data_IF_980989553963
#
_entry.id   IF_980989553963
#
_cell.length_a   1.000
_cell.length_b   1.000
_cell.length_c   1.000
_cell.angle_alpha   90.00
_cell.angle_beta   90.00
_cell.angle_gamma   90.00
#
_symmetry.space_group_name_H-M   'P 1'
#
loop_
_entity.id
_entity.type
_entity.pdbx_description
1 polymer ?
#
# COMPACT_ATOMS: atom_id res chain seq x y z
N UNK A 1 -0.96 12.09 -19.43
CA UNK A 1 -1.31 12.30 -18.35
C UNK A 1 -1.47 11.85 -16.72
N UNK A 2 -0.34 10.83 -15.89
CA UNK A 2 -1.01 10.61 -14.93
C UNK A 2 -1.16 11.39 -13.36
N UNK A 3 -2.38 11.28 -13.47
CA UNK A 3 -2.83 12.09 -12.00
C UNK A 3 -2.40 11.55 -10.67
N UNK A 4 -1.28 12.66 -10.27
CA UNK A 4 -0.80 12.16 -8.76
C UNK A 4 -1.39 11.04 -7.98
N UNK A 5 -1.09 9.91 -7.45
CA UNK A 5 -2.29 9.59 -6.11
C UNK A 5 -2.85 10.66 -5.21
N UNK A 6 -2.45 11.27 -4.40
CA UNK A 6 -2.79 12.40 -3.87
C UNK A 6 -3.76 13.89 -3.95
N UNK A 7 -3.46 13.69 -5.42
CA UNK A 7 -4.68 14.29 -6.37
C UNK A 7 -5.78 13.88 -6.78
N UNK A 8 -6.19 12.66 -6.58
CA UNK A 8 -7.40 11.43 -6.89
C UNK A 8 -8.72 11.84 -5.99
N UNK A 9 -9.77 12.09 -5.99
CA UNK A 9 -10.86 11.98 -5.44
C UNK A 9 -10.95 10.90 -4.75
N UNK A 10 -10.56 9.57 -5.25
CA UNK A 10 -10.86 7.87 -4.90
C UNK A 10 -9.31 7.95 -4.38
N UNK A 11 -9.39 7.06 -3.09
CA UNK A 11 -8.42 7.01 -2.38
C UNK A 11 -7.40 5.41 -3.14
N UNK A 12 -6.34 5.61 -3.25
CA UNK A 12 -5.41 4.51 -3.74
C UNK A 12 -4.61 3.84 -2.96
N UNK A 13 -4.74 2.54 -3.00
CA UNK A 13 -3.87 1.44 -1.88
C UNK A 13 -2.86 0.65 -2.70
N UNK A 14 -1.83 0.85 -2.50
CA UNK A 14 -0.92 0.02 -3.79
C UNK A 14 -0.35 -1.37 -2.45
N UNK A 15 -1.00 -2.40 -3.40
CA UNK A 15 -1.07 -3.71 -3.08
C UNK A 15 0.17 -4.69 -2.76
N UNK A 16 0.82 -5.60 -2.35
CA UNK A 16 1.52 -6.55 -2.80
C UNK A 16 -0.16 -7.71 -3.04
N UNK A 17 0.70 -8.53 -4.11
CA UNK A 17 -0.58 -9.49 -4.69
C UNK A 17 -0.76 -10.59 -3.68
N UNK A 18 0.74 -11.20 -3.18
CA UNK A 18 0.65 -12.02 -2.06
C UNK A 18 1.04 -11.61 -0.97
N UNK A 19 1.45 -10.55 -0.44
CA UNK A 19 1.83 -9.85 1.04
C UNK A 19 0.52 -10.01 2.00
N UNK A 20 0.57 -10.80 3.36
CA UNK A 20 -0.15 -10.83 4.07
C UNK A 20 -0.89 -9.46 4.70
N UNK A 21 0.33 -8.34 4.72
CA UNK A 21 0.05 -7.71 5.43
C UNK A 21 -1.03 -6.24 4.20
N UNK A 22 -0.72 -6.50 3.17
CA UNK A 22 -1.53 -6.03 1.84
C UNK A 22 -3.27 -6.71 1.98
N UNK A 23 -3.17 -8.16 2.44
CA UNK A 23 -4.49 -8.46 2.31
C UNK A 23 -5.11 -8.28 3.66
N UNK A 24 -4.71 -7.83 4.67
CA UNK A 24 -5.38 -7.88 5.60
C UNK A 24 -6.45 -6.11 5.74
N UNK A 25 -4.90 -5.40 5.35
CA UNK A 25 -5.84 -4.07 4.67
C UNK A 25 -6.81 -4.43 3.36
N UNK A 26 -6.64 -4.76 2.62
CA UNK A 26 -8.29 -5.24 1.41
C UNK A 26 -9.60 -5.51 1.86
N UNK A 27 -9.20 -6.70 3.31
CA UNK A 27 -10.45 -7.73 3.81
C UNK A 27 -11.16 -5.81 4.57
N UNK A 28 -10.35 -5.21 5.25
CA UNK A 28 -11.24 -4.30 5.88
C UNK A 28 -11.60 -3.11 5.42
N UNK A 29 -10.88 -2.83 4.03
CA UNK A 29 -11.33 -1.78 2.68
C UNK A 29 -12.78 -2.69 2.58
N UNK A 30 -12.81 -3.75 1.74
CA UNK A 30 -14.01 -4.70 1.52
C UNK A 30 -15.17 -4.28 2.81
N UNK A 31 -14.89 -4.38 3.56
CA UNK A 31 -15.97 -4.81 5.19
C UNK A 31 -16.21 -3.22 5.18
N UNK A 32 -15.42 -2.08 4.96
CA UNK A 32 -16.09 -0.94 5.06
C UNK A 32 -16.47 -0.06 4.39
N UNK A 33 -16.91 -0.43 2.51
CA UNK A 33 -17.42 -0.39 1.67
C UNK A 33 -16.81 1.10 0.91
N UNK A 34 -16.60 1.16 1.11
CA UNK A 34 -15.03 2.01 0.95
C UNK A 34 -14.44 2.39 -0.87
N UNK A 35 -14.53 2.96 -1.52
CA UNK A 35 -14.55 2.86 -2.92
C UNK A 35 -13.29 3.40 -2.83
N UNK A 36 -12.05 1.90 -3.20
CA UNK A 36 -10.63 2.21 -3.57
C UNK A 36 -10.51 1.83 -4.66
N UNK A 37 -9.38 2.59 -5.49
CA UNK A 37 -8.34 1.65 -6.60
C UNK A 37 -7.16 0.70 -5.68
N UNK A 38 -7.34 -0.60 -6.46
CA UNK A 38 -6.02 -1.15 -5.72
C UNK A 38 -4.73 -1.34 -6.87
N UNK A 39 -4.16 -0.99 -6.39
CA UNK A 39 -2.81 -1.15 -7.73
C UNK A 39 -2.07 -2.14 -7.38
N UNK A 40 -1.58 -2.86 -7.58
CA UNK A 40 -0.87 -4.34 -7.33
C UNK A 40 0.52 -3.77 -7.54
N UNK A 41 1.47 -4.37 -6.90
CA UNK A 41 2.89 -3.75 -6.71
C UNK A 41 3.58 -4.99 -6.50
N UNK A 42 5.00 -4.86 -7.80
CA UNK A 42 5.95 -5.98 -7.44
C UNK A 42 6.98 -5.36 -6.39
N UNK A 43 7.52 -5.98 -5.67
CA UNK A 43 8.88 -5.30 -5.01
C UNK A 43 9.67 -5.05 -5.85
N UNK A 44 10.00 -5.30 -6.88
CA UNK A 44 11.33 -5.51 -8.00
C UNK A 44 10.71 -4.06 -9.11
N UNK A 45 9.71 -3.88 -8.82
CA UNK A 45 9.10 -2.49 -9.71
C UNK A 45 7.56 -1.79 -9.18
N UNK A 46 8.59 -0.80 -8.30
CA UNK A 46 7.59 -0.09 -7.56
C UNK A 46 7.79 1.15 -8.70
N UNK A 47 6.06 2.11 -8.50
CA UNK A 47 5.65 2.65 -9.33
C UNK A 47 6.09 3.95 -8.49
N UNK A 48 6.14 5.19 -9.82
CA UNK A 48 7.10 6.45 -8.86
C UNK A 48 5.96 7.20 -8.20
N UNK A 49 4.94 7.31 -8.45
CA UNK A 49 3.94 7.58 -7.10
C UNK A 49 4.16 6.87 -5.66
N UNK A 50 4.35 5.69 -5.47
CA UNK A 50 4.41 5.00 -4.29
C UNK A 50 5.83 5.81 -3.85
N UNK A 51 6.92 6.03 -4.30
CA UNK A 51 8.30 6.15 -4.09
C UNK A 51 8.65 7.66 -3.44
N UNK A 52 7.18 8.48 -4.04
CA UNK A 52 7.39 10.06 -3.90
C UNK A 52 6.91 9.91 -2.86
N UNK A 53 5.81 8.87 -2.15
CA UNK A 53 4.83 9.10 -1.40
C UNK A 53 5.09 8.69 0.28
N UNK A 54 6.10 7.68 -0.42
CA UNK A 54 6.91 6.74 0.96
C UNK A 54 7.82 6.44 1.02
N UNK A 55 8.77 7.49 1.49
CA UNK A 55 10.00 7.59 1.47
C UNK A 55 10.98 6.45 1.92
N UNK A 56 10.14 4.73 2.35
CA UNK A 56 10.65 3.90 2.79
C UNK A 56 10.12 2.83 2.12
N UNK A 57 10.70 2.09 1.24
CA UNK A 57 10.16 1.29 0.60
C UNK A 57 9.79 -0.17 1.79
N UNK A 58 9.40 -1.02 1.87
CA UNK A 58 8.91 -2.12 2.66
C UNK A 58 9.84 -3.00 2.50
N UNK A 59 10.95 -2.95 1.59
CA UNK A 59 12.05 -3.95 1.95
C UNK A 59 13.11 -3.34 2.98
N UNK A 60 12.82 -2.32 3.73
CA UNK A 60 13.96 -1.59 4.34
C UNK A 60 13.79 -1.61 6.18
N UNK A 61 12.60 -2.46 6.47
CA UNK A 61 12.03 -2.71 7.71
C UNK A 61 13.17 -3.96 8.16
N UNK A 62 13.96 -3.91 8.71
CA UNK A 62 14.96 -4.75 9.26
C UNK A 62 14.40 -4.14 10.85
N UNK A 63 13.14 -4.97 11.25
CA UNK A 63 13.42 -4.04 12.97
C UNK A 63 11.95 -4.41 13.65
N UNK A 64 10.82 -4.05 12.81
CA UNK A 64 9.24 -4.40 13.23
C UNK A 64 8.77 -6.11 13.23
N UNK A 65 9.41 -6.45 14.38
CA UNK A 65 8.77 -7.27 15.48
C UNK A 65 7.74 -6.70 15.81
N UNK A 66 6.60 -8.21 16.04
CA UNK A 66 5.39 -7.80 16.26
C UNK A 66 5.92 -7.14 17.74
N UNK A 67 6.78 -6.79 18.58
CA UNK A 67 6.64 -7.10 20.32
C UNK A 67 6.39 -5.77 20.93
N UNK A 68 6.14 -4.80 19.93
CA UNK A 68 5.73 -3.66 20.80
C UNK A 68 4.21 -2.99 20.39
N UNK A 69 3.62 -3.80 20.23
CA UNK A 69 1.64 -3.79 20.43
C UNK A 69 1.47 -4.21 21.39
N UNK A 70 1.85 -4.50 22.91
CA UNK A 70 1.02 -4.42 23.84
C UNK A 70 1.75 -3.34 25.12
#
# INVERSE_FOLDING_TARGET
MAVAANKRSVMTLFSGPTDIFSHQVRIVLAEKGVSVEIEQVEPDNLPQDLIDLNPIPDGTDAGRSRADAV
#
